data_IF_537191050240
#
_entry.id   IF_537191050240
#
_cell.length_a   1.000
_cell.length_b   1.000
_cell.length_c   1.000
_cell.angle_alpha   90.00
_cell.angle_beta   90.00
_cell.angle_gamma   90.00
#
_symmetry.space_group_name_H-M   'P 1'
#
loop_
_entity.id
_entity.type
_entity.pdbx_description
1 polymer ?
#
# COMPACT_ATOMS: atom_id res chain seq x y z
N UNK A 1 9.34 11.48 5.58
CA UNK A 1 8.60 11.19 4.91
C UNK A 1 8.20 9.54 5.30
N UNK A 2 7.40 8.60 5.61
CA UNK A 2 7.84 7.03 5.41
C UNK A 2 7.58 6.71 3.97
N UNK A 3 7.49 5.55 3.43
CA UNK A 3 7.35 4.92 2.15
C UNK A 3 5.43 4.68 2.37
N UNK A 4 4.79 4.98 3.61
CA UNK A 4 3.69 4.44 3.81
C UNK A 4 2.68 6.01 3.38
N UNK A 5 3.25 7.04 3.66
CA UNK A 5 2.79 8.30 3.40
C UNK A 5 2.77 8.98 1.87
N UNK A 6 4.33 8.29 1.43
CA UNK A 6 4.34 8.51 -0.24
C UNK A 6 3.23 7.75 -0.67
N UNK A 7 3.43 6.65 -0.75
CA UNK A 7 2.21 5.14 -1.40
C UNK A 7 0.56 5.88 -1.29
N UNK A 8 0.31 6.70 -0.13
CA UNK A 8 -0.84 7.04 -0.21
C UNK A 8 -1.25 8.21 -0.49
N UNK A 9 -0.29 9.18 -0.35
CA UNK A 9 -0.31 10.26 -1.40
C UNK A 9 -0.18 9.81 -3.10
N UNK A 10 0.57 8.79 -3.60
CA UNK A 10 0.46 8.84 -4.91
C UNK A 10 -0.51 8.36 -5.53
N UNK A 11 -1.21 7.22 -4.67
CA UNK A 11 -2.32 6.50 -4.80
C UNK A 11 -3.98 7.51 -4.81
N UNK A 12 -3.85 8.58 -3.71
CA UNK A 12 -4.97 9.83 -4.28
C UNK A 12 -4.25 10.47 -5.47
N UNK A 13 -3.57 11.03 -5.96
CA UNK A 13 -3.12 12.07 -6.60
C UNK A 13 -3.29 11.98 -7.73
N UNK A 14 -3.15 10.12 -8.08
CA UNK A 14 -3.60 9.43 -9.44
C UNK A 14 -5.12 9.05 -9.35
N UNK A 15 -5.89 9.37 -8.27
CA UNK A 15 -7.23 8.62 -8.01
C UNK A 15 -7.65 7.80 -7.85
N UNK A 16 -6.17 6.69 -7.55
CA UNK A 16 -6.24 5.10 -7.48
C UNK A 16 -6.99 4.51 -6.47
N UNK A 17 -8.20 2.94 -6.59
CA UNK A 17 -8.29 2.63 -5.89
C UNK A 17 -7.52 1.73 -5.17
N UNK A 18 -7.25 1.08 -3.78
CA UNK A 18 -6.33 0.04 -3.24
C UNK A 18 -6.29 -1.04 -4.10
N UNK A 19 -7.35 -0.98 -4.75
CA UNK A 19 -7.31 -2.64 -5.45
C UNK A 19 -6.98 -2.24 -6.89
N UNK A 20 -6.89 -1.30 -7.91
CA UNK A 20 -6.29 -1.01 -8.65
C UNK A 20 -5.00 -1.22 -8.38
N UNK A 21 -3.50 -0.47 -7.59
CA UNK A 21 -2.89 -0.02 -7.31
C UNK A 21 -1.91 -1.70 -6.59
N UNK A 22 -3.15 -2.36 -6.06
CA UNK A 22 -2.85 -3.68 -5.61
C UNK A 22 -2.37 -4.64 -6.67
N UNK A 23 -3.63 -4.48 -8.24
CA UNK A 23 -3.56 -4.86 -9.52
C UNK A 23 -2.15 -4.66 -9.80
N UNK A 24 -2.07 -3.30 -9.95
CA UNK A 24 -0.78 -2.58 -10.55
C UNK A 24 0.76 -3.72 -9.95
N UNK A 25 0.61 -3.70 -9.13
CA UNK A 25 1.49 -3.99 -8.12
C UNK A 25 2.05 -5.54 -8.11
N UNK A 26 0.94 -6.49 -9.14
CA UNK A 26 0.61 -7.54 -8.40
C UNK A 26 0.73 -8.17 -7.15
N UNK A 27 -0.01 -7.59 -6.37
CA UNK A 27 -0.33 -7.93 -4.95
C UNK A 27 -2.09 -8.01 -4.51
N UNK A 28 -2.37 -8.51 -3.04
CA UNK A 28 -3.49 -8.71 -3.06
C UNK A 28 -3.91 -6.94 -2.18
N UNK A 29 -4.92 -6.47 -2.71
CA UNK A 29 -5.48 -4.97 -1.75
C UNK A 29 -4.79 -5.02 -0.46
N UNK A 30 -4.74 -6.29 0.49
CA UNK A 30 -4.95 -6.10 1.86
C UNK A 30 -3.00 -6.13 1.95
N UNK A 31 -2.61 -6.25 1.44
CA UNK A 31 -0.65 -6.03 1.06
C UNK A 31 -0.67 -4.13 0.88
N UNK A 32 -1.40 -3.82 0.38
CA UNK A 32 -1.61 -2.15 -0.32
C UNK A 32 -2.47 -1.82 1.23
N UNK A 33 -2.73 -1.97 1.87
CA UNK A 33 -3.30 -1.51 3.24
C UNK A 33 -2.21 -1.67 4.16
N UNK A 34 -1.65 -3.19 4.55
CA UNK A 34 -0.52 -2.81 5.69
C UNK A 34 0.24 -1.95 5.05
N UNK A 35 0.27 -1.64 3.34
CA UNK A 35 1.85 -0.80 3.48
C UNK A 35 1.13 0.65 3.76
N UNK A 36 0.25 0.99 3.51
CA UNK A 36 -0.41 2.44 4.24
C UNK A 36 -0.78 2.53 4.95
N UNK A 37 -1.18 1.67 6.37
CA UNK A 37 -0.73 1.79 7.70
C UNK A 37 0.52 1.29 8.50
N UNK A 38 1.27 1.04 7.70
CA UNK A 38 2.60 0.53 8.27
C UNK A 38 2.47 -0.57 9.00
N UNK A 39 1.95 -1.49 8.73
CA UNK A 39 1.91 -2.50 9.24
C UNK A 39 2.97 -3.75 8.92
N UNK A 40 4.17 -3.56 8.64
CA UNK A 40 4.73 -4.57 8.17
C UNK A 40 5.06 -5.79 9.20
N UNK A 41 4.67 -7.16 8.85
CA UNK A 41 4.25 -8.45 9.19
C UNK A 41 5.63 -8.84 9.44
N UNK A 42 6.37 -8.23 10.41
CA UNK A 42 7.48 -8.71 10.98
C UNK A 42 6.82 -10.53 11.94
N UNK A 43 7.14 -10.99 10.76
CA UNK A 43 6.73 -12.37 11.28
C UNK A 43 8.07 -12.84 11.84
N UNK A 44 8.25 -12.60 13.18
CA UNK A 44 9.29 -13.46 13.92
C UNK A 44 9.16 -14.67 13.66
N UNK A 45 10.01 -15.31 12.55
CA UNK A 45 10.59 -16.66 12.69
C UNK A 45 12.17 -16.47 13.22
#
# INVERSE_FOLDING_TARGET
MEFKDNLYQIRKEKGMSQEELAALCDVSRQAISKWENGVSQTKGY
#
